data_IF_102136578611
#
_entry.id   IF_102136578611
#
_cell.length_a   1.000
_cell.length_b   1.000
_cell.length_c   1.000
_cell.angle_alpha   90.00
_cell.angle_beta   90.00
_cell.angle_gamma   90.00
#
_symmetry.space_group_name_H-M   'P 1'
#
loop_
_entity.id
_entity.type
_entity.pdbx_description
1 polymer ?
#
# COMPACT_ATOMS: atom_id res chain seq x y z
N UNK A 1 30.77 -29.37 5.46
CA UNK A 1 31.16 -28.19 5.93
C UNK A 1 29.47 -27.49 5.29
N UNK A 2 28.84 -26.53 6.14
CA UNK A 2 27.53 -26.35 5.83
C UNK A 2 28.03 -24.79 5.12
N UNK A 3 27.19 -24.05 4.14
CA UNK A 3 27.32 -22.51 3.80
C UNK A 3 26.40 -22.09 3.06
N UNK A 4 25.46 -21.61 3.77
CA UNK A 4 24.96 -20.56 3.27
C UNK A 4 23.22 -20.58 2.50
N UNK A 5 21.95 -20.61 3.53
CA UNK A 5 21.06 -20.46 3.83
C UNK A 5 20.97 -19.06 2.94
N UNK A 6 19.79 -19.53 1.86
CA UNK A 6 19.19 -18.66 0.87
C UNK A 6 19.50 -16.92 1.05
N UNK A 7 19.88 -16.27 0.56
CA UNK A 7 19.85 -15.27 0.06
C UNK A 7 18.56 -15.05 -1.08
N UNK A 8 17.34 -14.71 -0.18
CA UNK A 8 16.00 -14.07 -0.32
C UNK A 8 16.87 -12.53 -0.67
N UNK A 9 16.80 -11.93 -1.95
CA UNK A 9 17.14 -10.99 -2.05
C UNK A 9 15.65 -10.39 -1.69
N UNK A 10 15.76 -10.08 -0.28
CA UNK A 10 14.50 -9.55 -0.22
C UNK A 10 14.71 -7.79 -0.05
N UNK A 11 14.34 -7.41 -0.86
CA UNK A 11 14.31 -5.49 -1.39
C UNK A 11 13.91 -5.20 -0.05
N UNK A 12 14.57 -4.82 0.96
CA UNK A 12 13.91 -4.83 2.28
C UNK A 12 12.41 -3.38 2.44
N UNK A 13 11.43 -4.07 2.33
CA UNK A 13 9.95 -3.56 1.58
C UNK A 13 10.34 -2.00 3.26
N UNK A 14 10.04 -0.66 2.42
CA UNK A 14 10.21 0.41 3.08
C UNK A 14 9.14 0.13 3.99
N UNK A 15 9.62 0.74 5.37
CA UNK A 15 8.81 0.71 6.88
C UNK A 15 8.51 2.19 7.03
N UNK A 16 7.36 2.18 7.93
CA UNK A 16 6.85 3.71 8.27
C UNK A 16 6.07 3.30 9.62
N UNK A 17 7.01 3.77 10.21
CA UNK A 17 7.22 3.06 11.97
C UNK A 17 6.34 4.16 12.79
N UNK A 18 6.00 5.86 12.20
CA UNK A 18 5.37 6.78 12.85
C UNK A 18 4.05 6.05 12.56
N UNK A 19 3.79 6.16 11.67
CA UNK A 19 2.28 5.74 10.25
C UNK A 19 1.88 4.64 11.55
N UNK A 20 2.43 3.15 11.73
CA UNK A 20 2.11 1.98 12.24
C UNK A 20 1.78 2.80 13.60
N UNK A 21 2.51 3.56 14.39
CA UNK A 21 2.27 3.75 15.68
C UNK A 21 0.78 4.33 15.75
N UNK A 22 0.68 5.17 15.26
CA UNK A 22 -0.39 6.45 15.07
C UNK A 22 -1.39 5.97 14.25
N UNK A 23 -1.53 4.89 13.23
CA UNK A 23 -2.77 4.22 12.46
C UNK A 23 -3.05 2.95 13.25
N UNK A 24 -2.15 2.22 13.59
CA UNK A 24 -2.01 0.56 13.75
C UNK A 24 -1.74 -0.29 12.64
N UNK A 25 -1.16 0.78 11.46
CA UNK A 25 -0.88 -0.07 10.30
C UNK A 25 -0.12 0.76 9.50
N UNK A 26 0.83 -0.72 8.85
CA UNK A 26 2.15 0.29 7.89
C UNK A 26 1.46 0.23 6.33
N UNK A 27 1.12 1.06 5.67
CA UNK A 27 0.46 1.09 4.32
C UNK A 27 1.50 0.50 3.32
N UNK A 28 2.84 0.52 3.80
CA UNK A 28 3.65 0.22 2.99
C UNK A 28 3.56 -1.44 2.82
N UNK A 29 2.97 -2.24 3.95
CA UNK A 29 2.70 -3.81 3.62
C UNK A 29 2.05 -3.86 2.33
N UNK A 30 0.96 -2.81 2.30
CA UNK A 30 0.50 -3.45 0.74
C UNK A 30 0.73 -2.51 -0.37
N UNK A 31 1.29 -1.28 -0.18
CA UNK A 31 1.88 -0.40 -1.48
C UNK A 31 2.90 -0.76 -1.56
N UNK A 32 3.90 -1.58 -1.14
CA UNK A 32 5.69 -1.37 -1.39
C UNK A 32 5.40 -2.39 -2.28
N UNK A 33 4.79 -3.64 -2.85
CA UNK A 33 4.52 -4.81 -3.70
C UNK A 33 4.88 -4.08 -5.48
N UNK A 34 5.76 -4.13 -6.35
CA UNK A 34 6.05 -3.99 -7.78
C UNK A 34 4.29 -3.73 -8.16
N UNK A 35 3.82 -3.26 -8.69
CA UNK A 35 2.74 -3.37 -9.61
C UNK A 35 3.39 -3.84 -11.11
N UNK A 36 3.69 -4.71 -11.14
CA UNK A 36 4.60 -5.37 -12.28
C UNK A 36 3.65 -5.61 -12.89
N UNK A 37 3.56 -5.39 -14.34
CA UNK A 37 2.57 -6.17 -15.41
C UNK A 37 2.70 -7.45 -15.60
N UNK A 38 1.47 -8.09 -14.66
CA UNK A 38 1.80 -9.45 -14.51
C UNK A 38 2.06 -10.10 -15.80
N UNK A 39 2.81 -11.13 -15.92
CA UNK A 39 3.13 -11.93 -17.23
C UNK A 39 2.41 -13.53 -16.39
N UNK A 40 1.60 -13.67 -15.35
CA UNK A 40 0.47 -14.40 -15.29
C UNK A 40 0.55 -15.03 -13.61
N UNK A 41 -0.85 -13.55 -13.27
CA UNK A 41 -1.76 -14.73 -11.77
C UNK A 41 -2.86 -13.53 -11.16
N UNK A 42 -1.96 -12.15 -11.52
CA UNK A 42 -2.79 -10.86 -11.26
C UNK A 42 -3.27 -10.39 -9.66
N UNK A 43 -2.20 -10.73 -9.15
CA UNK A 43 -2.34 -10.05 -7.75
C UNK A 43 -1.75 -9.00 -6.86
N UNK A 44 -1.15 -8.69 -7.73
CA UNK A 44 -0.12 -7.74 -7.24
C UNK A 44 -0.79 -6.39 -7.49
N UNK A 45 -1.19 -5.15 -6.39
CA UNK A 45 -2.42 -3.70 -7.01
C UNK A 45 -3.10 -4.86 -5.96
N UNK A 46 -4.36 -5.65 -6.73
CA UNK A 46 -5.55 -6.26 -5.84
C UNK A 46 -5.85 -6.46 -4.51
N UNK A 47 -4.37 -6.74 -3.93
CA UNK A 47 -4.78 -6.82 -2.00
C UNK A 47 -4.45 -5.50 -1.76
N UNK A 48 -3.84 -4.13 -2.60
CA UNK A 48 -3.72 -2.95 -2.00
C UNK A 48 -5.07 -2.56 -2.15
N UNK A 49 -5.93 -2.61 -3.74
CA UNK A 49 -7.42 -2.05 -4.00
C UNK A 49 -8.35 -2.35 -3.11
N UNK A 50 -8.02 -3.63 -2.82
CA UNK A 50 -8.69 -4.13 -1.35
C UNK A 50 -9.06 -3.69 -0.45
N UNK A 51 -7.99 -3.80 0.10
CA UNK A 51 -7.20 -2.79 1.66
C UNK A 51 -8.13 -1.71 1.31
N UNK A 52 -7.53 -1.00 0.13
CA UNK A 52 -8.08 1.04 0.32
C UNK A 52 -9.55 1.03 -0.03
N UNK A 53 -10.42 0.21 -0.43
CA UNK A 53 -12.03 0.29 -0.32
C UNK A 53 -12.63 -0.25 1.32
N UNK A 54 -11.84 -0.85 2.07
CA UNK A 54 -11.78 -1.04 3.18
C UNK A 54 -10.89 0.04 4.67
N UNK A 55 -10.72 1.20 3.94
CA UNK A 55 -10.35 2.16 4.72
C UNK A 55 -11.59 2.94 5.77
N UNK A 56 -11.56 2.99 6.98
CA UNK A 56 -13.26 3.61 7.71
C UNK A 56 -12.95 4.56 7.90
N UNK A 57 -11.78 5.66 7.87
CA UNK A 57 -11.54 6.81 8.81
C UNK A 57 -10.66 7.43 7.20
N UNK A 58 -10.82 8.24 7.27
CA UNK A 58 -9.95 9.79 6.56
C UNK A 58 -8.73 9.79 6.90
N UNK A 59 -8.32 9.47 8.38
CA UNK A 59 -7.10 9.48 9.06
C UNK A 59 -5.91 7.91 7.76
N UNK A 60 -6.72 7.16 7.99
CA UNK A 60 -6.54 5.95 7.56
C UNK A 60 -5.90 6.23 5.94
N UNK A 61 -7.06 6.62 5.23
CA UNK A 61 -6.94 7.17 3.78
C UNK A 61 -5.49 8.08 3.27
N UNK A 62 -5.40 9.02 4.44
CA UNK A 62 -4.15 9.87 4.23
C UNK A 62 -2.93 9.70 4.80
N UNK A 63 -3.12 8.81 5.69
CA UNK A 63 -1.95 8.44 6.06
C UNK A 63 -1.42 7.39 4.74
N UNK A 64 -1.83 6.47 3.83
CA UNK A 64 -2.22 5.58 2.52
C UNK A 64 -1.27 6.23 1.73
N UNK A 65 -2.43 7.79 1.38
CA UNK A 65 -1.48 8.57 0.24
C UNK A 65 -0.26 9.20 0.79
N UNK A 66 0.22 9.44 2.21
CA UNK A 66 1.35 10.13 2.68
C UNK A 66 2.44 8.91 2.27
N UNK A 67 2.21 7.34 2.43
CA UNK A 67 2.93 6.26 1.80
C UNK A 67 3.01 6.35 0.30
N UNK A 68 2.08 6.17 -0.37
CA UNK A 68 1.94 6.18 -1.78
C UNK A 68 2.68 7.37 -2.33
N UNK A 69 2.78 8.68 -1.89
CA UNK A 69 3.46 9.54 -2.61
C UNK A 69 5.02 9.41 -1.69
N UNK A 70 5.16 8.56 -1.08
CA UNK A 70 7.14 8.36 -0.82
C UNK A 70 7.53 6.97 -1.54
N UNK A 71 6.78 6.45 -2.15
CA UNK A 71 6.93 5.10 -2.92
C UNK A 71 7.37 5.65 -4.10
N UNK A 72 8.49 5.44 -4.83
CA UNK A 72 8.47 5.79 -6.16
C UNK A 72 8.64 4.59 -6.88
N UNK A 73 8.11 4.24 -8.77
CA UNK A 73 7.99 3.60 -9.47
C UNK A 73 6.71 3.14 -9.76
N UNK A 74 6.70 2.41 -10.52
CA UNK A 74 5.46 1.72 -11.21
C UNK A 74 4.13 2.62 -11.59
N UNK A 75 3.35 2.10 -12.42
CA UNK A 75 1.96 2.84 -13.05
C UNK A 75 1.22 2.88 -11.85
N UNK A 76 1.30 3.61 -10.94
CA UNK A 76 0.22 4.00 -9.28
C UNK A 76 -0.71 4.60 -9.62
N UNK A 77 -1.47 4.81 -10.88
CA UNK A 77 -3.15 5.35 -10.72
C UNK A 77 -4.05 4.54 -10.23
N UNK A 78 -3.99 3.59 -10.43
CA UNK A 78 -5.61 2.38 -10.12
C UNK A 78 -5.66 2.79 -8.32
N UNK A 79 -4.03 3.28 -7.90
CA UNK A 79 -3.89 3.02 -6.33
C UNK A 79 -4.87 4.46 -6.13
N UNK A 80 -3.73 5.56 -6.76
CA UNK A 80 -4.36 6.89 -6.77
C UNK A 80 -6.02 7.12 -6.73
N UNK A 81 -6.45 6.94 -7.54
CA UNK A 81 -7.77 6.98 -8.13
C UNK A 81 -8.74 6.43 -6.87
N UNK A 82 -8.34 5.00 -6.30
CA UNK A 82 -8.88 3.91 -5.07
C UNK A 82 -8.78 5.14 -3.99
N UNK A 83 -7.78 5.60 -3.57
CA UNK A 83 -7.65 6.06 -2.44
C UNK A 83 -8.42 7.65 -2.59
N UNK A 84 -8.83 8.69 -3.71
CA UNK A 84 -9.24 9.68 -4.13
C UNK A 84 -10.92 9.16 -3.70
N UNK A 85 -11.01 8.29 -4.75
CA UNK A 85 -12.63 7.45 -4.70
C UNK A 85 -13.25 7.10 -2.79
N UNK A 86 -12.31 6.93 -2.24
CA UNK A 86 -12.55 6.35 -1.04
C UNK A 86 -12.45 7.17 0.17
N UNK A 87 -11.48 8.46 0.05
CA UNK A 87 -11.41 9.95 0.46
C UNK A 87 -13.38 10.34 0.50
N UNK A 88 -13.47 10.67 -1.09
CA UNK A 88 -15.13 11.33 -1.35
C UNK A 88 -15.81 10.59 -0.74
N UNK A 89 -15.88 8.95 -0.43
CA UNK A 89 -16.83 8.50 -0.01
C UNK A 89 -16.98 8.96 1.67
N UNK A 90 -15.58 8.53 2.65
CA UNK A 90 -15.69 8.78 3.63
C UNK A 90 -16.21 10.28 4.12
N UNK A 91 -15.88 11.42 3.29
CA UNK A 91 -16.61 12.24 3.50
C UNK A 91 -17.64 12.99 3.16
N UNK A 92 -17.97 12.32 2.31
CA UNK A 92 -19.94 12.38 2.02
C UNK A 92 -20.49 11.98 3.44
N UNK A 93 -19.87 10.78 3.90
CA UNK A 93 -20.65 10.19 4.67
C UNK A 93 -20.90 11.07 6.43
N UNK A 94 -20.07 12.18 6.67
CA UNK A 94 -19.93 12.95 7.36
C UNK A 94 -21.08 13.97 7.22
N UNK A 95 -21.52 14.58 6.41
CA UNK A 95 -22.41 15.65 6.27
C UNK A 95 -23.08 14.93 6.30
#
# INVERSE_FOLDING_TARGET
>A
MPTEWQSAHHDERPRFPRIEADEGEDPARFLAEPLEPDTGTGTSGQLALARIRGLETLGLVRAYRAVERTLHGGERQAIKDALDEREQELSNEIQ
#
